data_IF_801549195022
#
_entry.id   IF_801549195022
#
_cell.length_a   1.000
_cell.length_b   1.000
_cell.length_c   1.000
_cell.angle_alpha   90.00
_cell.angle_beta   90.00
_cell.angle_gamma   90.00
#
_symmetry.space_group_name_H-M   'P 1'
#
loop_
_entity.id
_entity.type
_entity.pdbx_description
1 polymer ?
#
# COMPACT_ATOMS: atom_id res chain seq x y z
N UNK A 1 20.05 24.35 -1.53
CA UNK A 1 19.17 23.71 -2.06
C UNK A 1 17.93 23.38 -2.27
N UNK A 2 17.70 23.55 -3.10
CA UNK A 2 15.98 23.13 -3.55
C UNK A 2 15.35 21.77 -3.36
N UNK A 3 14.52 22.28 -2.36
CA UNK A 3 13.57 20.61 -1.88
C UNK A 3 13.17 20.49 -3.56
N UNK A 4 12.80 18.88 -3.17
CA UNK A 4 12.03 18.56 -4.56
C UNK A 4 10.80 18.89 -4.10
N UNK A 5 9.80 19.20 -5.22
CA UNK A 5 8.36 19.66 -4.79
C UNK A 5 7.53 18.69 -4.62
N UNK A 6 6.33 18.14 -4.09
CA UNK A 6 5.81 17.34 -4.26
C UNK A 6 5.13 16.62 -5.29
N UNK A 7 5.16 17.64 -6.37
CA UNK A 7 4.70 17.63 -7.76
C UNK A 7 5.62 16.90 -8.75
N UNK A 8 7.06 17.18 -8.25
CA UNK A 8 8.09 16.14 -8.70
C UNK A 8 8.41 14.70 -7.73
N UNK A 9 7.90 14.71 -6.66
CA UNK A 9 8.85 13.77 -5.56
C UNK A 9 7.72 12.90 -6.15
N UNK A 10 7.00 13.11 -6.13
CA UNK A 10 5.26 12.06 -5.94
C UNK A 10 5.38 11.16 -7.44
N UNK A 11 5.61 12.25 -8.57
CA UNK A 11 5.42 10.85 -9.57
C UNK A 11 6.81 10.10 -9.33
N UNK A 12 7.66 10.48 -9.09
CA UNK A 12 9.32 9.62 -9.00
C UNK A 12 9.16 8.86 -8.59
N UNK A 13 8.59 8.85 -7.06
CA UNK A 13 8.07 7.47 -6.37
C UNK A 13 6.99 6.56 -6.92
N UNK A 14 6.11 6.60 -7.63
CA UNK A 14 5.32 5.74 -8.28
C UNK A 14 6.09 5.55 -9.30
N UNK A 15 7.09 5.62 -9.70
CA UNK A 15 7.52 5.49 -10.83
C UNK A 15 8.60 4.41 -10.48
N UNK A 16 9.11 4.73 -9.35
CA UNK A 16 10.14 3.73 -8.87
C UNK A 16 9.07 2.42 -8.00
N UNK A 17 8.33 2.75 -7.60
CA UNK A 17 7.62 1.61 -6.98
C UNK A 17 6.85 0.54 -7.87
N UNK A 18 6.76 1.16 -9.10
CA UNK A 18 5.92 0.24 -10.38
C UNK A 18 4.78 -0.37 -9.97
N UNK A 19 3.74 0.33 -9.27
CA UNK A 19 2.34 -0.54 -9.46
C UNK A 19 2.07 -1.41 -10.16
N UNK A 20 2.79 -0.96 -11.47
CA UNK A 20 1.88 -2.15 -12.57
C UNK A 20 2.65 -3.69 -12.23
N UNK A 21 3.61 -3.69 -11.87
CA UNK A 21 4.10 -5.08 -11.30
C UNK A 21 3.40 -5.58 -10.24
N UNK A 22 2.87 -4.80 -9.58
CA UNK A 22 2.19 -5.26 -7.66
C UNK A 22 1.41 -6.38 -8.34
N UNK A 23 0.97 -7.30 -7.71
CA UNK A 23 -0.03 -8.30 -7.85
C UNK A 23 -1.35 -7.83 -7.54
N UNK A 24 -1.71 -6.51 -7.01
CA UNK A 24 -2.93 -5.62 -6.90
C UNK A 24 -2.85 -4.85 -7.45
N UNK A 25 -3.68 -4.20 -8.26
CA UNK A 25 -3.96 -2.78 -9.36
C UNK A 25 -4.81 -1.90 -8.26
N UNK A 26 -3.76 -0.53 -8.19
CA UNK A 26 -4.20 0.40 -8.07
C UNK A 26 -5.86 0.71 -8.11
N UNK A 27 -6.95 0.29 -8.74
CA UNK A 27 -8.27 0.46 -8.78
C UNK A 27 -9.05 -0.44 -8.12
N UNK A 28 -8.30 -1.87 -7.47
CA UNK A 28 -9.09 -2.76 -6.31
C UNK A 28 -8.95 -2.37 -5.07
N UNK A 29 -8.35 -1.03 -5.05
CA UNK A 29 -8.07 -0.58 -3.44
C UNK A 29 -9.10 0.68 -3.52
N UNK A 30 -9.58 1.00 -2.34
CA UNK A 30 -10.84 2.16 -2.49
C UNK A 30 -10.11 3.32 -2.75
N UNK A 31 -10.76 4.05 -3.22
CA UNK A 31 -10.35 5.95 -2.96
C UNK A 31 -9.95 6.00 -1.52
N UNK A 32 -8.80 6.86 -1.02
CA UNK A 32 -8.31 7.12 0.10
C UNK A 32 -7.27 6.18 0.87
N UNK A 33 -6.83 5.45 0.01
CA UNK A 33 -5.83 4.42 -0.06
C UNK A 33 -4.68 4.81 0.08
N UNK A 34 -3.67 4.71 1.58
CA UNK A 34 -2.52 5.08 0.92
C UNK A 34 -1.21 4.35 1.38
N UNK A 35 -0.38 4.77 0.69
CA UNK A 35 0.75 3.48 0.68
C UNK A 35 1.34 4.31 1.80
N UNK A 36 2.09 3.49 2.90
CA UNK A 36 2.71 3.63 3.87
C UNK A 36 4.17 2.81 4.14
N UNK A 37 4.91 3.46 5.02
CA UNK A 37 6.01 3.02 5.71
C UNK A 37 7.42 2.29 5.06
N UNK A 38 8.14 1.17 5.05
CA UNK A 38 9.28 0.80 4.53
C UNK A 38 9.56 1.21 2.96
N UNK A 39 8.29 0.94 1.85
CA UNK A 39 8.26 0.52 0.59
C UNK A 39 8.70 1.81 0.27
N UNK A 40 8.04 3.05 0.84
CA UNK A 40 8.25 4.57 0.44
C UNK A 40 9.81 4.92 0.71
N UNK A 41 10.02 4.67 2.24
CA UNK A 41 11.26 4.88 2.67
C UNK A 41 12.93 4.65 1.47
N UNK A 42 12.38 3.08 0.96
CA UNK A 42 13.07 2.44 0.35
C UNK A 42 13.13 2.99 -1.18
N UNK A 43 11.93 3.52 -1.51
CA UNK A 43 11.65 3.89 -2.90
C UNK A 43 12.31 5.45 -2.81
N UNK A 44 12.38 5.72 -1.59
CA UNK A 44 12.94 7.85 -1.68
C UNK A 44 14.61 7.07 -1.71
N UNK A 45 15.24 6.19 -0.98
CA UNK A 45 16.65 5.74 -1.27
C UNK A 45 17.00 4.90 -1.76
N UNK A 46 16.25 4.96 -3.31
CA UNK A 46 16.63 3.58 -4.34
C UNK A 46 16.74 2.69 -4.34
N UNK A 47 16.36 2.18 -3.26
CA UNK A 47 17.06 1.09 -2.68
C UNK A 47 15.45 -0.33 -2.09
N UNK A 48 14.94 -0.59 -3.27
CA UNK A 48 13.52 -1.08 -3.26
C UNK A 48 14.18 -2.66 -3.80
N UNK A 49 13.59 -3.87 -3.56
CA UNK A 49 13.55 -5.18 -3.87
C UNK A 49 12.41 -4.74 -4.92
N UNK A 50 12.64 -6.23 -5.70
CA UNK A 50 11.91 -6.84 -6.81
C UNK A 50 10.13 -6.82 -5.90
N UNK A 51 10.48 -7.16 -4.97
CA UNK A 51 9.10 -7.67 -4.52
C UNK A 51 9.15 -6.90 -3.12
N UNK A 52 8.82 -5.53 -3.11
CA UNK A 52 8.88 -4.76 -1.36
C UNK A 52 7.43 -5.39 -0.96
N UNK A 53 7.82 -5.13 0.64
CA UNK A 53 6.37 -5.22 1.42
C UNK A 53 5.62 -4.14 1.42
N UNK A 54 4.32 -4.34 0.75
CA UNK A 54 3.20 -2.87 0.74
C UNK A 54 2.52 -3.23 1.96
N UNK A 55 2.67 -1.81 2.64
CA UNK A 55 1.61 -1.40 3.99
C UNK A 55 0.69 -0.14 3.71
N UNK A 56 -0.94 -0.63 3.30
CA UNK A 56 -1.78 -0.23 2.68
C UNK A 56 -2.74 0.44 4.12
N UNK A 57 -2.71 2.07 3.90
CA UNK A 57 -4.32 2.38 5.07
C UNK A 57 -5.45 2.49 4.33
N UNK A 58 -6.06 1.70 4.80
CA UNK A 58 -7.63 1.90 3.80
C UNK A 58 -8.41 2.85 4.67
N UNK A 59 -9.55 3.04 4.54
CA UNK A 59 -10.47 4.24 4.83
C UNK A 59 -11.24 3.46 5.70
N UNK A 60 -11.76 2.03 5.67
CA UNK A 60 -12.18 1.09 5.99
C UNK A 60 -12.14 -0.17 6.17
N UNK A 61 -12.75 -0.94 6.50
CA UNK A 61 -12.98 -2.69 6.23
C UNK A 61 -11.80 -3.36 5.77
N UNK A 62 -10.74 -3.33 6.75
CA UNK A 62 -9.26 -3.52 5.87
C UNK A 62 -9.30 -4.95 6.02
N UNK A 63 -9.90 -5.93 6.69
CA UNK A 63 -9.70 -7.29 6.89
C UNK A 63 -11.00 -8.10 5.94
N UNK A 64 -11.76 -7.26 5.27
CA UNK A 64 -13.03 -7.48 4.57
C UNK A 64 -12.07 -7.54 3.11
N UNK A 65 -11.87 -6.32 3.14
CA UNK A 65 -10.55 -5.93 1.62
C UNK A 65 -9.96 -7.04 1.45
N UNK A 66 -8.72 -7.48 2.39
CA UNK A 66 -7.93 -8.26 2.44
C UNK A 66 -8.66 -9.79 2.02
N UNK A 67 -9.85 -9.87 2.14
CA UNK A 67 -10.62 -11.46 2.37
C UNK A 67 -11.10 -11.01 0.70
N UNK A 68 -11.48 -10.13 0.38
CA UNK A 68 -12.27 -9.99 -0.85
C UNK A 68 -11.22 -10.30 -2.01
N UNK A 69 -9.76 -9.46 -1.72
CA UNK A 69 -9.07 -9.77 -2.75
C UNK A 69 -8.16 -10.93 -2.61
N UNK A 70 -8.27 -11.79 -1.74
CA UNK A 70 -7.56 -13.32 -2.07
C UNK A 70 -8.75 -14.19 -2.58
N UNK A 71 -9.79 -13.95 -2.92
CA UNK A 71 -10.86 -14.54 -3.45
C UNK A 71 -10.30 -14.09 -4.93
N UNK A 72 -10.30 -12.74 -4.94
CA UNK A 72 -10.35 -12.24 -6.78
C UNK A 72 -8.82 -12.68 -6.98
N UNK A 73 -7.99 -12.82 -6.32
CA UNK A 73 -6.72 -13.10 -7.36
C UNK A 73 -5.93 -14.60 -6.66
N UNK A 74 -6.51 -15.16 -5.86
CA UNK A 74 -6.39 -16.62 -5.63
C UNK A 74 -5.30 -16.50 -4.55
N UNK A 75 -4.77 -15.21 -3.26
CA UNK A 75 -4.18 -15.29 -2.04
C UNK A 75 -4.74 -15.91 -1.25
N UNK A 76 -3.93 -15.60 0.05
CA UNK A 76 -4.37 -16.27 1.46
C UNK A 76 -4.49 -14.42 1.79
N UNK A 77 -5.63 -15.05 2.40
CA UNK A 77 -5.72 -13.54 3.65
C UNK A 77 -5.67 -13.78 5.21
N UNK A 78 -4.71 -13.23 5.95
CA UNK A 78 -4.69 -13.87 7.61
C UNK A 78 -4.96 -12.27 8.05
N UNK A 79 -5.61 -12.84 9.02
CA UNK A 79 -5.96 -11.37 10.45
C UNK A 79 -5.12 -11.10 11.23
N UNK A 80 -4.02 -9.98 11.23
CA UNK A 80 -3.48 -10.02 12.18
C UNK A 80 -3.77 -9.45 13.49
N UNK A 81 -4.67 -8.27 13.61
CA UNK A 81 -5.48 -7.59 14.50
C UNK A 81 -6.91 -7.22 14.29
N UNK A 82 -8.09 -7.51 14.86
CA UNK A 82 -9.04 -8.12 14.38
C UNK A 82 -9.71 -6.43 14.80
N UNK A 83 -9.16 -5.98 16.43
CA UNK A 83 -9.56 -4.93 17.19
C UNK A 83 -9.57 -3.79 16.55
N UNK A 84 -7.89 -3.87 15.48
CA UNK A 84 -7.83 -2.61 14.93
C UNK A 84 -7.70 -2.79 13.53
N UNK A 85 -8.35 -3.70 13.05
CA UNK A 85 -8.98 -4.38 11.49
C UNK A 85 -7.83 -3.88 10.55
N UNK A 86 -6.50 -4.89 11.20
CA UNK A 86 -5.55 -5.31 10.16
C UNK A 86 -5.06 -6.75 9.78
N UNK A 87 -5.07 -6.61 8.54
CA UNK A 87 -4.59 -7.88 7.90
C UNK A 87 -4.04 -8.28 7.03
N UNK A 88 -2.77 -9.54 6.70
CA UNK A 88 -2.53 -9.61 5.81
C UNK A 88 -2.37 -10.53 4.57
N UNK A 89 -2.29 -10.06 3.95
CA UNK A 89 -3.08 -10.18 2.41
C UNK A 89 -1.40 -11.27 1.61
N UNK A 90 -1.10 -12.85 1.25
CA UNK A 90 0.04 -13.44 0.54
C UNK A 90 -0.43 -13.34 -0.89
N UNK A 91 0.46 -12.88 -1.79
CA UNK A 91 0.62 -13.10 -2.74
C UNK A 91 1.54 -13.62 -3.97
N UNK A 92 1.62 -14.77 -4.46
CA UNK A 92 3.00 -14.79 -5.39
C UNK A 92 4.50 -14.55 -5.03
N UNK A 93 4.54 -14.84 -3.60
CA UNK A 93 5.51 -14.30 -2.60
C UNK A 93 5.65 -12.63 -1.97
N UNK A 94 4.40 -12.11 -2.38
CA UNK A 94 4.30 -10.95 -2.18
C UNK A 94 3.57 -10.81 -1.01
N UNK A 95 4.00 -9.59 0.22
CA UNK A 95 3.01 -9.27 1.27
C UNK A 95 2.49 -8.05 1.26
N UNK A 96 1.05 -8.05 1.60
CA UNK A 96 0.46 -6.66 1.54
C UNK A 96 -0.28 -6.61 2.67
N UNK A 97 0.16 -5.93 3.32
CA UNK A 97 -0.39 -5.27 4.96
C UNK A 97 -2.00 -4.41 4.64
N UNK A 98 -2.45 -4.93 5.01
CA UNK A 98 -3.81 -3.80 5.21
C UNK A 98 -4.21 -3.86 6.31
N UNK A 99 -4.17 -1.81 6.57
CA UNK A 99 -5.07 -1.83 8.12
C UNK A 99 -5.93 -0.47 8.03
N UNK A 100 -6.55 -0.18 8.81
CA UNK A 100 -7.89 0.68 8.65
C UNK A 100 -7.43 2.15 9.22
N UNK A 101 -7.68 3.04 8.61
CA UNK A 101 -7.12 4.61 8.99
C UNK A 101 -7.90 4.62 10.71
N UNK A 102 -7.14 5.09 11.19
CA UNK A 102 -7.38 5.61 12.53
C UNK A 102 -7.35 6.97 12.48
N UNK A 103 -7.35 7.91 11.93
CA UNK A 103 -7.20 9.23 12.40
C UNK A 103 -6.00 10.33 12.42
N UNK A 104 -4.66 9.48 12.72
CA UNK A 104 -3.73 9.92 12.94
C UNK A 104 -3.12 10.20 11.35
N UNK A 105 -2.51 11.33 11.44
CA UNK A 105 -1.69 12.18 10.03
C UNK A 105 -0.38 11.21 10.22
N UNK A 106 0.28 10.08 8.84
CA UNK A 106 1.01 9.69 8.67
C UNK A 106 2.21 10.39 7.75
N UNK A 107 3.54 11.14 8.12
CA UNK A 107 4.11 11.02 7.60
C UNK A 107 4.70 10.36 6.60
N UNK A 108 4.78 10.50 5.02
CA UNK A 108 5.63 9.90 3.95
C UNK A 108 4.67 8.63 3.40
N UNK A 109 3.28 9.22 3.25
CA UNK A 109 2.38 8.44 2.58
C UNK A 109 2.22 8.65 1.02
N UNK A 110 1.53 8.12 0.34
CA UNK A 110 1.06 8.35 -0.84
C UNK A 110 -0.33 7.75 -0.94
N UNK A 111 -1.21 8.24 -1.64
CA UNK A 111 -2.49 8.52 -1.50
C UNK A 111 -3.03 7.92 -2.72
N UNK A 112 -3.85 6.94 -2.45
CA UNK A 112 -4.47 6.64 -4.28
C UNK A 112 -5.50 8.14 -4.63
N UNK A 113 -5.23 8.31 -5.81
CA UNK A 113 -5.91 9.51 -6.16
C UNK A 113 -7.19 8.82 -6.95
N UNK A 114 -8.56 9.42 -7.06
CA UNK A 114 -9.74 9.19 -7.84
C UNK A 114 -9.18 9.99 -9.33
N UNK A 115 -9.26 8.83 -10.08
CA UNK A 115 -8.98 9.33 -11.59
C UNK A 115 -10.30 9.05 -12.52
#
# INVERSE_FOLDING_TARGET
MAQASADVLIPLLWERLSPEHWPVRLTQLPEGTALVGGAIRDALLNQLSDQPDLDFIVPSNAIALAKSLSKQLGGTAVVLDAERDIARLGLDNWTIDLAREHGATIEQELRRRGC
#
